data_IF_165536550100
#
_entry.id   IF_165536550100
#
_cell.length_a   1.000
_cell.length_b   1.000
_cell.length_c   1.000
_cell.angle_alpha   90.00
_cell.angle_beta   90.00
_cell.angle_gamma   90.00
#
_symmetry.space_group_name_H-M   'P 1'
#
loop_
_entity.id
_entity.type
_entity.pdbx_description
1 polymer ?
#
# COMPACT_ATOMS: atom_id res chain seq x y z
N UNK A 1 -8.86 0.54 26.19
CA UNK A 1 -8.82 2.25 26.58
C UNK A 1 -7.76 3.39 26.80
N UNK A 2 -6.85 3.30 27.55
CA UNK A 2 -5.48 3.50 27.91
C UNK A 2 -4.68 2.85 26.67
N UNK A 3 -4.57 1.70 26.51
CA UNK A 3 -3.65 1.41 25.45
C UNK A 3 -4.00 1.93 23.94
N UNK A 4 -5.21 2.10 23.43
CA UNK A 4 -5.34 2.53 22.62
C UNK A 4 -4.97 4.30 21.99
N UNK A 5 -4.57 5.13 23.40
CA UNK A 5 -4.35 6.81 23.40
C UNK A 5 -2.81 5.94 23.40
N UNK A 6 -2.20 5.28 24.66
CA UNK A 6 -0.48 5.15 23.90
C UNK A 6 0.02 4.38 23.01
N UNK A 7 -0.86 3.57 21.70
CA UNK A 7 -1.08 3.49 20.58
C UNK A 7 -0.94 4.31 20.19
N UNK A 8 -2.04 5.49 19.64
CA UNK A 8 -1.47 6.71 19.19
C UNK A 8 -0.89 7.57 19.45
N UNK A 9 -0.51 7.75 20.48
CA UNK A 9 0.43 8.29 20.95
C UNK A 9 1.81 8.14 20.19
N UNK A 10 2.57 6.95 20.55
CA UNK A 10 3.43 5.79 19.89
C UNK A 10 3.42 6.12 18.09
N UNK A 11 2.18 6.07 17.90
CA UNK A 11 1.58 6.38 16.05
C UNK A 11 2.40 7.58 15.75
N UNK A 12 1.66 8.41 16.52
CA UNK A 12 2.06 10.56 16.46
C UNK A 12 3.93 10.36 16.59
N UNK A 13 4.03 9.84 17.73
CA UNK A 13 5.47 10.01 17.46
C UNK A 13 6.96 9.41 16.76
N UNK A 14 6.30 7.97 16.52
CA UNK A 14 7.15 6.81 15.38
C UNK A 14 6.95 7.52 13.90
N UNK A 15 5.71 8.00 13.78
CA UNK A 15 5.24 8.23 12.08
C UNK A 15 5.48 7.35 11.30
N UNK A 16 4.84 6.16 11.32
CA UNK A 16 5.31 4.79 10.59
C UNK A 16 4.82 5.50 9.55
N UNK A 17 3.32 5.93 9.21
CA UNK A 17 2.70 6.25 7.94
C UNK A 17 2.15 7.53 8.17
N UNK A 18 2.00 8.12 7.23
CA UNK A 18 0.93 9.87 7.45
C UNK A 18 -0.24 9.68 6.61
N UNK A 19 -0.91 10.90 7.23
CA UNK A 19 -1.84 10.94 6.16
C UNK A 19 -1.67 11.14 4.71
N UNK A 20 -2.37 10.64 4.32
CA UNK A 20 -2.22 10.70 2.37
C UNK A 20 -1.50 9.29 1.55
N UNK A 21 -0.86 8.55 2.92
CA UNK A 21 -0.18 7.55 2.58
C UNK A 21 -1.45 6.02 2.64
N UNK A 22 -1.20 5.35 1.22
CA UNK A 22 -1.83 4.28 1.40
C UNK A 22 -1.30 3.14 1.92
N UNK A 23 -1.53 2.67 2.95
CA UNK A 23 -1.11 1.46 3.62
C UNK A 23 -1.73 -0.09 3.93
N UNK A 24 -1.07 -1.21 3.99
CA UNK A 24 -2.02 -2.56 4.73
C UNK A 24 -1.58 -2.53 6.30
N UNK A 25 -2.77 -3.07 7.00
CA UNK A 25 -2.28 -3.61 8.14
C UNK A 25 -3.07 -5.13 8.11
N UNK A 26 -2.76 -6.18 7.37
CA UNK A 26 -3.23 -7.30 7.27
C UNK A 26 -4.81 -7.28 6.89
N UNK A 27 -5.97 -7.48 7.40
CA UNK A 27 -7.14 -7.48 6.98
C UNK A 27 -7.77 -5.89 6.65
N UNK A 28 -6.91 -4.81 6.75
CA UNK A 28 -7.34 -3.54 6.78
C UNK A 28 -5.88 -2.79 5.55
N UNK A 29 -6.66 -2.28 4.43
CA UNK A 29 -6.08 -2.12 3.35
C UNK A 29 -6.32 -0.77 3.27
N UNK A 30 -6.38 0.46 2.76
CA UNK A 30 -6.84 1.88 2.47
C UNK A 30 -5.74 2.88 2.53
N UNK A 31 -6.26 4.10 2.14
CA UNK A 31 -5.57 5.46 2.43
C UNK A 31 -5.87 6.03 3.73
N UNK A 32 -4.53 6.83 3.91
CA UNK A 32 -4.77 7.45 5.58
C UNK A 32 -5.29 8.56 5.42
N UNK A 33 -6.91 8.88 5.55
CA UNK A 33 -7.67 9.90 5.82
C UNK A 33 -6.89 10.74 7.01
N UNK A 34 -7.27 10.64 8.30
CA UNK A 34 -6.88 11.24 9.62
C UNK A 34 -6.63 10.29 10.17
N UNK A 35 -5.40 10.83 11.68
CA UNK A 35 -4.83 10.24 12.46
C UNK A 35 -5.40 10.99 14.14
N UNK A 36 -6.59 10.20 14.38
CA UNK A 36 -7.17 10.72 15.65
C UNK A 36 -6.96 10.23 16.97
N UNK A 37 -6.90 10.62 17.93
CA UNK A 37 -6.13 10.29 19.40
C UNK A 37 -6.08 9.04 19.64
N UNK A 38 -7.38 7.99 19.60
CA UNK A 38 -8.17 6.60 19.60
C UNK A 38 -8.24 5.88 18.64
N UNK A 39 -8.25 6.12 16.61
CA UNK A 39 -8.52 5.56 16.21
C UNK A 39 -8.00 6.11 15.00
N UNK A 40 -8.21 6.17 13.99
CA UNK A 40 -7.37 6.48 12.59
C UNK A 40 -8.39 6.05 11.17
N UNK A 41 -8.72 7.08 10.57
CA UNK A 41 -9.78 7.13 9.24
C UNK A 41 -9.10 6.79 7.88
N UNK A 42 -9.59 5.46 7.15
CA UNK A 42 -9.15 5.20 6.44
C UNK A 42 -10.10 5.23 5.20
N UNK A 43 -9.55 5.28 4.03
CA UNK A 43 -10.78 5.03 3.00
C UNK A 43 -9.68 3.37 2.02
N UNK A 44 -10.86 3.12 1.82
CA UNK A 44 -10.01 1.53 1.00
C UNK A 44 -10.36 1.86 -0.38
N UNK A 45 -9.71 0.65 -1.13
CA UNK A 45 -9.33 1.34 -2.59
C UNK A 45 -10.95 1.34 -3.15
N UNK A 46 -12.04 0.44 -2.62
CA UNK A 46 -13.12 0.32 -2.88
C UNK A 46 -13.52 2.25 -2.69
N UNK A 47 -13.63 3.11 -2.19
CA UNK A 47 -13.79 4.17 -1.70
C UNK A 47 -14.22 4.21 0.30
N UNK A 48 -14.65 3.34 0.23
CA UNK A 48 -15.49 3.23 1.60
C UNK A 48 -14.69 3.85 2.59
N UNK A 49 -15.86 4.25 3.62
CA UNK A 49 -14.67 4.96 4.93
C UNK A 49 -14.99 3.90 6.08
N UNK A 50 -13.52 3.87 6.68
CA UNK A 50 -13.37 2.59 7.56
C UNK A 50 -12.66 3.32 9.31
N UNK A 51 -13.00 3.49 9.64
CA UNK A 51 -13.06 3.51 11.17
C UNK A 51 -12.20 2.33 12.00
N UNK A 52 -10.87 2.88 12.41
CA UNK A 52 -9.83 1.43 12.92
C UNK A 52 -9.38 2.05 14.53
N UNK A 53 -9.08 1.24 15.11
CA UNK A 53 -8.91 1.54 16.73
C UNK A 53 -7.25 1.62 16.62
N UNK A 54 -6.37 2.87 17.11
CA UNK A 54 -4.97 2.62 16.76
C UNK A 54 -4.16 1.83 17.55
N UNK A 55 -5.17 1.21 18.84
CA UNK A 55 -4.03 -0.48 19.06
C UNK A 55 -4.01 -1.84 18.07
N UNK A 56 -4.93 -1.46 17.39
CA UNK A 56 -5.05 -2.58 16.07
C UNK A 56 -4.35 -2.55 15.13
N UNK A 57 -3.88 -1.15 14.17
CA UNK A 57 -2.67 -0.85 13.66
C UNK A 57 -1.52 -0.75 14.40
N UNK A 58 -1.28 -0.87 16.08
CA UNK A 58 0.05 -0.78 16.68
C UNK A 58 0.50 -2.08 16.66
N UNK A 59 -0.66 -3.54 16.52
CA UNK A 59 -0.24 -4.41 16.77
C UNK A 59 -0.04 -5.23 15.68
N UNK A 60 -0.19 -4.70 14.73
CA UNK A 60 -0.44 -5.08 13.05
C UNK A 60 0.98 -4.89 12.04
N UNK A 61 1.29 -5.88 11.55
CA UNK A 61 2.87 -5.69 10.85
C UNK A 61 2.22 -3.99 9.26
N UNK A 62 2.44 -3.33 9.63
CA UNK A 62 2.08 -2.14 8.59
C UNK A 62 2.58 -2.12 7.30
N UNK A 63 2.25 -2.35 6.08
CA UNK A 63 2.77 -2.36 4.79
C UNK A 63 2.13 -1.11 3.99
N UNK A 64 3.70 -0.06 3.94
CA UNK A 64 3.53 1.33 3.21
C UNK A 64 3.63 1.21 1.56
N UNK A 65 2.71 1.66 1.13
CA UNK A 65 2.58 1.56 -0.29
C UNK A 65 3.26 2.76 -1.01
N UNK A 66 3.39 3.76 -0.41
CA UNK A 66 3.62 5.26 -0.58
C UNK A 66 4.68 5.47 0.06
N UNK A 67 5.59 4.98 0.69
CA UNK A 67 6.68 5.52 1.59
C UNK A 67 7.61 5.77 1.14
N UNK A 68 7.36 4.63 -0.22
CA UNK A 68 9.12 4.21 -1.08
C UNK A 68 8.86 4.97 -2.42
N UNK A 69 9.52 5.74 -3.22
CA UNK A 69 8.97 6.35 -4.26
C UNK A 69 9.18 5.27 -5.72
N UNK A 70 9.62 4.11 -5.23
CA UNK A 70 9.57 3.23 -6.58
C UNK A 70 8.67 1.91 -6.03
N UNK A 71 7.93 1.36 -6.72
CA UNK A 71 7.72 0.03 -6.14
C UNK A 71 8.12 -1.22 -7.56
N UNK A 72 8.25 -2.38 -7.43
CA UNK A 72 8.80 -3.34 -8.45
C UNK A 72 7.33 -4.33 -8.38
N UNK A 73 6.90 -3.84 -9.92
CA UNK A 73 5.47 -4.54 -10.17
C UNK A 73 6.10 -5.87 -11.43
N UNK A 74 5.51 -6.83 -11.05
CA UNK A 74 5.73 -8.22 -11.58
C UNK A 74 4.83 -8.65 -12.80
N UNK A 75 4.43 -8.60 -13.42
CA UNK A 75 4.07 -9.03 -14.99
C UNK A 75 4.27 -10.31 -15.39
N UNK A 76 3.50 -10.83 -15.77
CA UNK A 76 3.01 -12.29 -16.12
C UNK A 76 2.18 -12.34 -17.34
N UNK A 77 3.42 -12.32 -18.20
CA UNK A 77 2.59 -12.36 -19.82
C UNK A 77 2.41 -13.74 -20.52
N UNK A 78 1.50 -13.98 -20.90
CA UNK A 78 0.92 -15.43 -21.37
C UNK A 78 1.09 -14.49 -23.01
N UNK A 79 2.28 -16.17 -23.57
CA UNK A 79 1.69 -15.91 -25.57
C UNK A 79 1.41 -17.31 -25.59
N UNK A 80 0.90 -17.37 -26.83
CA UNK A 80 0.22 -18.27 -27.89
C UNK A 80 1.16 -19.17 -27.83
N UNK A 81 1.42 -21.01 -27.85
CA UNK A 81 2.15 -21.72 -28.43
C UNK A 81 2.74 -21.70 -29.31
N UNK A 82 2.22 -21.21 -30.58
CA UNK A 82 2.29 -20.97 -31.85
C UNK A 82 3.13 -19.48 -31.93
N UNK A 83 3.00 -18.51 -30.88
CA UNK A 83 3.84 -17.25 -31.05
C UNK A 83 5.05 -17.24 -31.16
N UNK A 84 6.29 -16.84 -31.76
CA UNK A 84 7.24 -16.16 -31.30
C UNK A 84 8.29 -16.07 -30.14
N UNK A 85 8.63 -16.83 -29.24
CA UNK A 85 9.39 -16.27 -27.66
C UNK A 85 10.29 -15.18 -28.24
N UNK A 86 11.06 -14.92 -29.41
CA UNK A 86 12.14 -14.37 -29.39
C UNK A 86 11.59 -12.81 -29.39
N UNK A 87 10.86 -12.48 -30.96
CA UNK A 87 9.86 -11.52 -31.47
C UNK A 87 8.97 -11.18 -30.12
N UNK A 88 8.10 -12.34 -28.55
CA UNK A 88 7.34 -11.65 -27.93
C UNK A 88 8.29 -10.34 -26.81
N UNK A 89 9.37 -11.48 -26.69
CA UNK A 89 10.81 -10.44 -25.14
C UNK A 89 11.05 -9.39 -25.96
N UNK A 90 11.18 -9.43 -27.79
CA UNK A 90 12.04 -8.12 -28.07
C UNK A 90 11.06 -7.16 -28.54
N UNK A 91 9.47 -7.50 -28.23
CA UNK A 91 8.34 -6.26 -28.42
C UNK A 91 8.07 -5.81 -26.76
N UNK A 92 8.53 -6.61 -25.99
CA UNK A 92 8.11 -6.54 -24.46
C UNK A 92 9.19 -6.09 -24.19
N UNK A 93 10.26 -5.92 -24.62
CA UNK A 93 11.99 -5.03 -24.08
C UNK A 93 11.63 -3.53 -24.70
N UNK A 94 11.16 -3.36 -25.74
CA UNK A 94 10.99 -1.97 -26.24
C UNK A 94 10.12 -1.28 -25.98
N UNK A 95 8.80 -1.98 -25.43
CA UNK A 95 7.60 -1.67 -25.04
C UNK A 95 8.08 -0.64 -23.33
N UNK A 96 9.18 -1.53 -22.72
CA UNK A 96 9.81 -1.31 -21.16
C UNK A 96 10.60 -0.18 -21.39
N UNK A 97 11.48 -0.40 -22.04
CA UNK A 97 11.87 0.95 -22.54
C UNK A 97 11.58 2.28 -23.26
N UNK A 98 10.52 2.60 -23.45
CA UNK A 98 9.93 3.54 -24.12
C UNK A 98 8.64 3.66 -22.69
N UNK A 99 9.04 3.33 -21.67
CA UNK A 99 8.03 3.29 -20.94
C UNK A 99 8.51 4.60 -19.55
N UNK A 100 8.30 5.81 -19.93
CA UNK A 100 8.97 6.60 -18.99
C UNK A 100 8.90 6.72 -17.22
N UNK A 101 8.18 6.02 -16.78
CA UNK A 101 8.19 5.71 -15.52
C UNK A 101 9.29 4.90 -14.96
#
# INVERSE_FOLDING_TARGET
>A
TLANIAAGVLLLFLRPFRVGESIDAGSIAGTVREIGLFSTELQTWDGIYLMVPNSQLASAAIQNYSRLPTRRLNLVIGISYTDDIDKALKVLSELLQNDER
#
